data_IF_159757399296
#
_entry.id   IF_159757399296
#
_cell.length_a   1.000
_cell.length_b   1.000
_cell.length_c   1.000
_cell.angle_alpha   90.00
_cell.angle_beta   90.00
_cell.angle_gamma   90.00
#
_symmetry.space_group_name_H-M   'P 1'
#
loop_
_entity.id
_entity.type
_entity.pdbx_description
1 polymer ?
#
# COMPACT_ATOMS: atom_id res chain seq x y z
N UNK A 1 21.10 22.30 13.71
CA UNK A 1 21.74 21.58 13.84
C UNK A 1 22.89 21.14 12.84
N UNK A 2 23.66 20.02 13.53
CA UNK A 2 24.85 19.82 13.02
C UNK A 2 24.96 18.90 11.75
N UNK A 3 25.72 19.07 11.37
CA UNK A 3 25.65 18.30 10.12
C UNK A 3 25.22 16.94 9.94
N UNK A 4 26.15 15.93 11.08
CA UNK A 4 25.23 15.12 11.44
C UNK A 4 23.91 14.53 11.91
N UNK A 5 22.99 15.72 12.55
CA UNK A 5 21.91 15.69 12.38
C UNK A 5 21.33 15.87 11.22
N UNK A 6 21.68 16.72 10.57
CA UNK A 6 21.07 16.99 9.03
C UNK A 6 21.54 15.78 8.43
N UNK A 7 22.34 14.96 8.10
CA UNK A 7 22.15 13.84 7.28
C UNK A 7 21.41 12.62 7.85
N UNK A 8 21.11 12.89 9.41
CA UNK A 8 19.96 11.91 10.42
C UNK A 8 19.00 12.04 9.31
N UNK A 9 18.64 13.57 9.69
CA UNK A 9 16.92 13.93 9.70
C UNK A 9 16.53 13.06 8.23
N UNK A 10 17.70 14.14 7.36
CA UNK A 10 17.47 13.72 6.01
C UNK A 10 17.11 11.94 5.31
N UNK A 11 18.38 10.87 6.48
CA UNK A 11 18.15 9.61 5.81
C UNK A 11 16.70 9.31 6.46
N UNK A 12 16.07 9.46 7.56
CA UNK A 12 14.87 9.09 8.32
C UNK A 12 13.95 9.79 6.91
N UNK A 13 13.55 10.71 6.92
CA UNK A 13 12.71 11.37 5.25
C UNK A 13 12.63 10.15 4.49
N UNK A 14 14.30 9.97 3.86
CA UNK A 14 14.36 9.55 2.77
C UNK A 14 13.55 7.91 2.85
N UNK A 15 13.85 7.46 4.08
CA UNK A 15 12.95 5.97 3.97
C UNK A 15 11.96 5.89 4.45
N UNK A 16 11.35 6.81 4.83
CA UNK A 16 9.64 7.06 4.71
C UNK A 16 9.10 7.22 3.58
N UNK A 17 9.81 8.45 3.19
CA UNK A 17 9.71 8.72 1.31
C UNK A 17 9.87 7.42 0.73
N UNK A 18 10.86 7.23 0.49
CA UNK A 18 10.77 5.38 -0.09
C UNK A 18 9.70 4.47 -0.18
N UNK A 19 9.01 4.48 1.33
CA UNK A 19 8.37 3.62 1.96
C UNK A 19 6.71 4.28 1.47
N UNK A 20 6.58 4.97 1.61
CA UNK A 20 5.45 5.94 1.08
C UNK A 20 4.81 6.31 -0.37
N UNK A 21 6.38 6.29 -1.32
CA UNK A 21 6.27 6.31 -2.54
C UNK A 21 5.56 5.32 -2.97
N UNK A 22 6.23 3.81 -2.81
CA UNK A 22 6.29 2.36 -3.53
C UNK A 22 4.93 2.30 -2.99
N UNK A 23 4.02 2.76 -2.03
CA UNK A 23 2.77 2.23 -1.23
C UNK A 23 1.63 3.16 -2.16
N UNK A 24 2.07 4.53 -2.57
CA UNK A 24 1.48 5.55 -3.51
C UNK A 24 1.25 4.65 -4.77
N UNK A 25 2.44 4.66 -5.20
CA UNK A 25 2.46 3.97 -6.76
C UNK A 25 1.42 2.40 -6.92
N UNK A 26 1.54 1.65 -5.68
CA UNK A 26 0.50 0.75 -5.90
C UNK A 26 -0.83 0.55 -5.78
N UNK A 27 -0.70 1.81 -4.94
CA UNK A 27 -2.37 2.42 -5.06
C UNK A 27 -3.08 2.49 -6.11
N UNK A 28 -2.26 3.50 -6.60
CA UNK A 28 -2.89 3.95 -8.27
C UNK A 28 -2.56 3.01 -9.44
N UNK A 29 -1.69 1.95 -9.31
CA UNK A 29 -1.38 0.63 -10.53
C UNK A 29 -2.57 -0.33 -10.10
N UNK A 30 -2.87 -0.37 -8.97
CA UNK A 30 -4.05 -1.22 -8.62
C UNK A 30 -5.22 -1.18 -9.26
N UNK A 31 -5.44 -0.05 -9.98
CA UNK A 31 -6.43 -0.26 -11.30
C UNK A 31 -6.37 -0.58 -12.07
N UNK A 32 -5.00 -0.94 -12.64
CA UNK A 32 -4.76 -1.61 -14.28
C UNK A 32 -4.53 -3.64 -13.52
N UNK A 33 -3.88 -3.91 -12.45
CA UNK A 33 -4.19 -4.92 -12.08
C UNK A 33 -5.26 -5.56 -11.37
N UNK A 34 -6.42 -4.77 -10.67
CA UNK A 34 -7.99 -5.06 -10.44
C UNK A 34 -8.64 -5.23 -12.25
N UNK A 35 -7.99 -4.23 -12.88
CA UNK A 35 -8.70 -3.96 -14.37
C UNK A 35 -8.24 -5.56 -15.35
N UNK A 36 -7.23 -5.84 -15.06
CA UNK A 36 -6.51 -7.44 -15.66
C UNK A 36 -7.00 -8.46 -15.10
N UNK A 37 -7.21 -8.28 -13.32
CA UNK A 37 -7.70 -9.62 -12.67
C UNK A 37 -8.97 -9.99 -13.03
N UNK A 38 -10.14 -9.12 -12.98
CA UNK A 38 -11.43 -9.10 -13.67
C UNK A 38 -11.70 -10.32 -14.46
N UNK A 39 -10.74 -10.23 -15.48
CA UNK A 39 -10.72 -11.05 -16.91
C UNK A 39 -10.06 -12.87 -16.71
N UNK A 40 -8.88 -12.27 -15.81
CA UNK A 40 -7.89 -13.36 -15.22
C UNK A 40 -8.12 -14.47 -14.16
N UNK A 41 -9.02 -14.10 -13.28
CA UNK A 41 -9.50 -14.86 -11.98
C UNK A 41 -11.29 -15.01 -12.32
N UNK A 42 -12.02 -14.84 -13.23
CA UNK A 42 -13.36 -15.18 -13.51
C UNK A 42 -14.19 -13.97 -12.62
N UNK A 43 -13.84 -12.73 -12.62
CA UNK A 43 -14.86 -12.17 -11.32
C UNK A 43 -16.02 -11.93 -12.10
N UNK A 44 -16.03 -11.94 -12.82
CA UNK A 44 -17.68 -11.67 -13.51
C UNK A 44 -18.72 -12.51 -13.15
N UNK A 45 -17.99 -14.17 -13.30
CA UNK A 45 -18.57 -15.77 -13.13
C UNK A 45 -19.42 -15.48 -11.61
N UNK A 46 -17.95 -15.01 -10.46
CA UNK A 46 -17.77 -15.24 -9.27
C UNK A 46 -19.45 -14.66 -8.75
N UNK A 47 -19.54 -13.09 -9.28
CA UNK A 47 -20.81 -12.15 -8.68
C UNK A 47 -22.02 -12.19 -9.81
N UNK A 48 -21.61 -12.94 -10.79
CA UNK A 48 -22.58 -12.32 -11.81
C UNK A 48 -23.35 -11.20 -12.34
N UNK A 49 -22.13 -10.50 -12.69
CA UNK A 49 -22.03 -9.09 -13.05
C UNK A 49 -20.89 -8.95 -14.22
N UNK A 50 -21.29 -7.67 -14.98
CA UNK A 50 -20.40 -7.11 -16.23
C UNK A 50 -19.38 -6.61 -15.57
N UNK A 51 -18.00 -6.79 -16.32
CA UNK A 51 -16.91 -6.08 -15.85
C UNK A 51 -17.26 -4.87 -15.78
N UNK A 52 -18.06 -3.77 -16.62
CA UNK A 52 -18.24 -2.73 -16.35
C UNK A 52 -18.45 -1.80 -14.89
N UNK A 53 -19.96 -3.24 -14.43
CA UNK A 53 -20.52 -3.01 -12.80
C UNK A 53 -19.33 -3.48 -11.74
N UNK A 54 -18.36 -4.30 -12.05
CA UNK A 54 -17.30 -4.40 -11.24
C UNK A 54 -16.46 -3.48 -11.25
N UNK A 55 -15.92 -3.02 -12.38
CA UNK A 55 -15.23 -1.84 -12.21
C UNK A 55 -15.69 -0.76 -12.00
N UNK A 56 -16.61 -0.08 -11.80
CA UNK A 56 -17.30 0.72 -11.37
C UNK A 56 -17.55 0.96 -9.98
N UNK A 57 -17.92 -0.16 -9.41
CA UNK A 57 -17.89 -0.57 -8.22
C UNK A 57 -16.26 -0.60 -7.39
N UNK A 58 -15.51 -1.30 -7.73
CA UNK A 58 -13.70 -0.64 -7.45
C UNK A 58 -13.90 0.76 -7.57
N UNK A 59 -13.74 1.40 -8.57
CA UNK A 59 -13.85 2.68 -8.89
C UNK A 59 -14.20 3.38 -7.68
N UNK A 60 -15.16 2.99 -7.13
CA UNK A 60 -16.29 3.64 -6.21
C UNK A 60 -15.36 3.60 -4.63
N UNK A 61 -15.19 2.31 -4.44
CA UNK A 61 -14.19 2.11 -3.03
C UNK A 61 -12.92 2.79 -3.21
N UNK A 62 -11.98 2.74 -4.39
CA UNK A 62 -10.90 3.68 -4.55
C UNK A 62 -11.16 4.73 -4.14
N UNK A 63 -12.55 5.74 -5.02
CA UNK A 63 -12.36 6.94 -4.75
C UNK A 63 -13.22 7.31 -3.50
N UNK A 64 -13.50 6.54 -2.80
CA UNK A 64 -13.70 6.73 -0.99
C UNK A 64 -12.62 6.64 -0.19
N UNK A 65 -11.46 5.69 -0.62
CA UNK A 65 -10.05 5.23 -0.46
C UNK A 65 -9.52 6.73 -0.22
N UNK A 66 -9.27 7.33 -1.20
CA UNK A 66 -8.41 8.15 -1.49
C UNK A 66 -8.58 9.79 -1.42
N UNK A 67 -9.96 9.82 -1.60
CA UNK A 67 -10.81 11.11 -1.28
C UNK A 67 -10.67 12.07 -0.44
N UNK A 68 -10.08 13.04 0.53
CA UNK A 68 -9.66 13.24 1.64
C UNK A 68 -11.16 13.94 2.21
N UNK A 69 -12.41 14.48 1.39
CA UNK A 69 -13.50 15.33 1.38
C UNK A 69 -14.63 14.08 1.23
N UNK A 70 -14.48 12.71 1.15
CA UNK A 70 -15.80 12.12 1.28
C UNK A 70 -15.62 10.85 2.14
N UNK A 71 -16.23 11.35 3.36
CA UNK A 71 -16.56 10.27 4.20
C UNK A 71 -17.42 9.12 4.14
N UNK A 72 -18.69 9.08 3.50
CA UNK A 72 -19.40 8.46 3.23
C UNK A 72 -19.15 7.17 2.33
N UNK A 73 -18.88 5.74 2.88
CA UNK A 73 -18.90 4.59 2.13
C UNK A 73 -20.04 4.33 0.86
N UNK A 74 -20.27 3.96 -0.36
CA UNK A 74 -21.10 3.77 -0.80
C UNK A 74 -20.86 2.94 -2.06
N UNK A 75 -21.07 1.72 -1.98
CA UNK A 75 -21.02 1.00 -3.25
C UNK A 75 -22.18 1.05 -4.24
N UNK A 76 -22.69 1.06 -5.53
CA UNK A 76 -23.66 1.04 -6.21
C UNK A 76 -24.39 -0.44 -6.46
N UNK A 77 -23.48 -1.48 -6.11
CA UNK A 77 -23.94 -2.86 -6.88
C UNK A 77 -23.21 -3.58 -5.34
N UNK A 78 -22.89 -3.43 -4.44
CA UNK A 78 -22.70 -4.31 -3.52
C UNK A 78 -23.24 -3.87 -1.75
N UNK A 79 -23.62 -4.54 -1.31
CA UNK A 79 -24.03 -4.19 0.11
C UNK A 79 -22.81 -3.84 0.80
N UNK A 80 -23.23 -3.04 1.82
CA UNK A 80 -22.07 -3.71 3.40
C UNK A 80 -22.67 -3.22 4.44
N UNK A 81 -21.91 -4.50 5.62
CA UNK A 81 -22.28 -4.53 6.96
C UNK A 81 -22.11 -3.15 7.43
N UNK A 82 -22.25 -2.72 8.88
CA UNK A 82 -21.68 -1.70 9.59
C UNK A 82 -20.13 -2.10 10.16
N UNK A 83 -19.76 -3.70 10.12
CA UNK A 83 -18.40 -4.13 9.99
C UNK A 83 -17.44 -3.76 9.16
N UNK A 84 -18.21 -3.76 7.94
CA UNK A 84 -17.23 -3.45 6.66
C UNK A 84 -16.96 -2.20 6.35
N UNK A 85 -18.36 -1.37 6.30
CA UNK A 85 -18.07 0.23 6.31
C UNK A 85 -16.76 0.63 7.22
N UNK A 86 -16.75 0.23 8.70
CA UNK A 86 -15.91 0.60 9.65
C UNK A 86 -14.71 0.75 9.08
N UNK A 87 -14.57 -0.61 8.72
CA UNK A 87 -12.90 -1.30 7.92
C UNK A 87 -12.58 -0.19 6.95
N UNK A 88 -13.08 -0.52 6.07
CA UNK A 88 -12.92 0.82 4.83
C UNK A 88 -12.70 2.20 5.40
N UNK A 89 -13.37 2.91 6.48
CA UNK A 89 -12.65 3.94 6.98
C UNK A 89 -11.55 3.85 7.59
N UNK A 90 -11.11 2.66 8.29
CA UNK A 90 -10.12 2.70 8.86
C UNK A 90 -8.97 2.96 8.06
N UNK A 91 -9.05 1.69 6.99
CA UNK A 91 -8.56 1.93 5.54
C UNK A 91 -8.19 3.32 5.22
N UNK A 92 -8.90 4.15 5.00
CA UNK A 92 -8.93 5.70 4.54
C UNK A 92 -8.09 6.55 5.28
N UNK A 93 -8.13 6.00 6.26
CA UNK A 93 -7.36 6.64 7.33
C UNK A 93 -6.17 6.24 7.28
N UNK A 94 -5.59 5.43 7.07
CA UNK A 94 -4.24 4.70 6.15
C UNK A 94 -3.88 5.23 5.42
N UNK A 95 -4.68 5.55 4.30
CA UNK A 95 -4.75 5.81 2.86
C UNK A 95 -3.99 7.58 2.42
N UNK A 96 -5.16 8.05 3.70
CA UNK A 96 -4.41 9.68 4.01
C UNK A 96 -3.40 9.60 4.84
N UNK A 97 -3.00 8.99 5.59
CA UNK A 97 -1.94 9.15 6.46
C UNK A 97 -0.49 9.10 5.71
N UNK A 98 -0.37 7.46 4.88
CA UNK A 98 0.32 7.50 3.46
C UNK A 98 0.71 8.74 2.53
N UNK A 99 -0.48 9.30 2.19
CA UNK A 99 -0.36 10.59 1.40
C UNK A 99 0.32 11.69 2.41
N UNK A 100 -0.58 12.05 3.35
CA UNK A 100 0.46 12.95 4.00
C UNK A 100 1.94 13.07 4.33
N UNK A 101 2.41 11.74 4.58
CA UNK A 101 3.82 11.76 4.69
C UNK A 101 4.62 11.64 3.37
N UNK A 102 3.88 11.35 3.14
CA UNK A 102 4.26 11.32 1.67
C UNK A 102 4.87 12.38 0.92
N UNK A 103 4.41 13.22 0.89
CA UNK A 103 4.10 14.89 0.62
C UNK A 103 5.14 15.51 1.41
N UNK A 104 4.96 15.43 3.18
CA UNK A 104 5.60 15.99 3.86
C UNK A 104 7.03 15.43 3.92
N UNK A 105 7.53 14.18 3.76
CA UNK A 105 8.58 13.45 3.67
C UNK A 105 9.48 14.01 2.09
N UNK A 106 8.60 13.98 1.16
CA UNK A 106 8.98 14.24 0.14
C UNK A 106 9.77 15.51 -0.23
N UNK A 107 8.89 16.90 0.65
CA UNK A 107 9.14 18.34 0.64
C UNK A 107 11.02 18.39 1.39
N UNK A 108 11.01 17.23 2.59
CA UNK A 108 11.63 17.46 3.15
C UNK A 108 12.74 16.92 2.52
N UNK A 109 13.33 15.83 1.52
CA UNK A 109 13.67 15.23 0.95
C UNK A 109 14.62 16.29 -0.29
N UNK A 110 13.12 16.85 -0.70
CA UNK A 110 13.91 18.26 -1.92
C UNK A 110 14.82 19.30 -1.36
N UNK A 111 13.90 19.68 0.11
CA UNK A 111 14.63 20.78 0.74
C UNK A 111 16.35 20.41 1.14
N UNK A 112 16.40 19.30 1.65
CA UNK A 112 18.09 18.48 1.93
C UNK A 112 18.51 17.82 0.98
N UNK A 113 17.92 18.15 0.04
CA UNK A 113 18.95 17.27 -1.44
C UNK A 113 20.39 16.84 -1.22
N UNK A 114 20.73 18.32 -0.92
CA UNK A 114 22.62 18.27 -1.12
C UNK A 114 23.01 18.23 0.08
N UNK A 115 22.65 16.91 1.09
CA UNK A 115 22.69 16.84 2.41
C UNK A 115 23.42 14.94 1.88
N UNK A 116 24.91 14.98 2.06
CA UNK A 116 25.70 13.64 1.92
C UNK A 116 24.76 12.50 3.04
N UNK A 117 23.84 11.44 2.24
CA UNK A 117 23.30 10.51 3.22
C UNK A 117 24.42 9.58 3.20
N UNK A 118 25.07 9.76 4.95
CA UNK A 118 26.48 9.11 4.86
C UNK A 118 26.11 7.62 5.73
N UNK A 119 24.50 7.24 5.45
CA UNK A 119 23.79 6.08 6.30
C UNK A 119 23.44 5.40 5.18
N UNK A 120 24.50 5.25 4.28
CA UNK A 120 23.53 4.39 2.83
C UNK A 120 23.41 2.64 3.20
N UNK A 121 24.15 2.02 4.51
CA UNK A 121 23.83 0.95 4.49
C UNK A 121 22.88 0.42 5.66
N UNK A 122 22.10 1.81 5.72
CA UNK A 122 20.59 2.00 6.59
C UNK A 122 19.75 1.16 5.39
N UNK A 123 19.95 1.57 4.27
CA UNK A 123 19.15 0.97 3.25
C UNK A 123 19.40 0.09 2.93
N UNK A 124 20.42 -0.54 2.93
CA UNK A 124 20.83 -2.31 2.51
C UNK A 124 20.01 -3.34 4.09
N UNK A 125 19.96 -2.43 4.91
CA UNK A 125 19.41 -3.74 6.08
C UNK A 125 18.08 -3.33 6.59
N UNK A 126 16.98 -2.18 5.95
CA UNK A 126 15.89 -2.34 5.35
C UNK A 126 15.46 -3.23 4.48
N UNK A 127 16.29 -3.16 3.13
CA UNK A 127 15.55 -4.13 2.14
C UNK A 127 16.28 -5.24 2.79
N UNK A 128 17.24 -5.70 3.30
CA UNK A 128 17.26 -7.58 3.40
C UNK A 128 16.24 -7.48 4.19
N UNK A 129 15.56 -6.51 5.24
CA UNK A 129 14.32 -7.09 6.27
C UNK A 129 13.29 -6.90 5.09
N UNK A 130 12.87 -6.17 4.49
CA UNK A 130 11.77 -6.33 3.56
C UNK A 130 11.64 -7.46 2.67
N UNK A 131 13.19 -7.92 2.16
CA UNK A 131 12.77 -9.10 1.69
C UNK A 131 12.49 -10.27 2.16
N UNK A 132 12.96 -10.64 3.67
CA UNK A 132 12.38 -11.65 4.48
C UNK A 132 11.33 -11.41 4.97
N UNK A 133 10.37 -10.46 4.70
CA UNK A 133 9.26 -10.03 4.99
C UNK A 133 8.12 -10.54 3.68
N UNK A 134 8.76 -10.04 2.39
CA UNK A 134 8.37 -10.91 1.31
C UNK A 134 8.70 -12.16 0.68
N UNK A 135 9.22 -13.27 1.83
CA UNK A 135 9.27 -14.45 1.27
C UNK A 135 8.71 -14.87 1.93
N UNK A 136 7.96 -14.34 3.21
CA UNK A 136 7.33 -15.32 4.61
C UNK A 136 5.86 -14.90 3.84
N UNK A 137 5.45 -13.85 3.18
CA UNK A 137 4.55 -13.22 2.50
C UNK A 137 4.23 -14.63 1.48
N UNK A 138 5.26 -14.97 0.51
CA UNK A 138 5.31 -15.68 -0.25
C UNK A 138 4.74 -17.30 -0.07
N UNK A 139 5.60 -17.58 1.17
CA UNK A 139 5.41 -18.79 1.66
C UNK A 139 3.83 -19.34 2.12
N UNK A 140 3.28 -18.26 3.08
CA UNK A 140 1.74 -18.59 3.32
C UNK A 140 1.07 -17.13 3.82
N UNK A 141 0.72 -16.98 2.42
CA UNK A 141 -0.33 -15.45 2.20
C UNK A 141 -1.13 -15.55 3.68
N UNK A 142 -2.03 -16.26 3.54
CA UNK A 142 -3.23 -16.68 4.73
C UNK A 142 -2.63 -15.80 6.04
N UNK A 143 -1.86 -16.43 6.26
CA UNK A 143 -1.34 -16.43 7.82
C UNK A 143 -0.41 -14.87 7.95
N UNK A 144 0.45 -14.28 6.79
CA UNK A 144 0.67 -13.14 6.44
C UNK A 144 -0.29 -11.99 6.72
N UNK A 145 -1.60 -12.07 5.64
CA UNK A 145 -2.76 -11.44 5.83
C UNK A 145 -3.52 -11.15 7.03
N UNK A 146 -3.42 -12.18 7.44
CA UNK A 146 -4.05 -12.27 9.03
C UNK A 146 -3.23 -11.24 9.82
N UNK A 147 -1.78 -11.26 10.21
CA UNK A 147 -1.31 -10.73 10.75
C UNK A 147 -0.44 -9.92 10.26
N UNK A 148 -0.70 -9.22 9.28
CA UNK A 148 -0.91 -7.90 8.55
C UNK A 148 -1.66 -7.03 9.35
N UNK A 149 -3.30 -7.17 8.88
CA UNK A 149 -4.46 -7.05 9.54
C UNK A 149 -4.03 -6.76 11.29
N UNK A 150 -3.79 -7.92 12.00
CA UNK A 150 -4.15 -7.45 13.41
C UNK A 150 -3.07 -6.49 13.80
N UNK A 151 -1.88 -6.54 12.93
CA UNK A 151 -0.97 -5.33 13.12
C UNK A 151 -1.53 -3.55 13.30
N UNK A 152 -2.34 -3.44 12.03
CA UNK A 152 -2.79 -2.37 11.64
C UNK A 152 -4.03 -1.82 12.38
N UNK A 153 -4.74 -3.45 12.75
CA UNK A 153 -6.48 -2.80 13.33
C UNK A 153 -6.60 -3.66 14.65
N UNK A 154 -7.17 -3.16 15.87
CA UNK A 154 -7.09 -3.46 16.96
C UNK A 154 -8.80 -4.21 17.28
N UNK A 155 -9.67 -4.24 15.89
CA UNK A 155 -10.87 -4.63 15.87
C UNK A 155 -10.44 -5.89 14.57
N UNK A 156 -12.03 -6.53 14.63
CA UNK A 156 -12.10 -7.29 13.71
C UNK A 156 -12.95 -7.60 12.52
N UNK A 157 -13.34 -5.99 12.58
CA UNK A 157 -14.33 -5.35 11.16
C UNK A 157 -13.74 -6.12 9.96
N UNK A 158 -12.54 -6.02 9.84
CA UNK A 158 -11.78 -6.70 8.17
C UNK A 158 -12.52 -8.36 8.26
N UNK A 159 -12.89 -8.84 8.98
CA UNK A 159 -13.48 -10.18 8.79
C UNK A 159 -14.66 -9.99 7.92
N UNK A 160 -14.89 -10.01 6.93
CA UNK A 160 -16.11 -9.86 5.63
C UNK A 160 -16.86 -11.26 5.74
N UNK A 161 -18.19 -10.98 5.93
CA UNK A 161 -19.30 -12.21 5.49
C UNK A 161 -19.58 -11.65 3.99
N UNK A 162 -19.22 -12.76 3.12
CA UNK A 162 -19.55 -12.91 1.85
C UNK A 162 -21.23 -12.29 1.91
N UNK A 163 -22.08 -12.44 2.41
CA UNK A 163 -23.64 -12.48 2.17
C UNK A 163 -23.63 -10.73 2.79
N UNK A 164 -23.12 -10.44 3.72
CA UNK A 164 -22.98 -9.24 4.17
C UNK A 164 -22.25 -8.01 3.53
N UNK A 165 -21.44 -8.18 3.12
CA UNK A 165 -20.04 -7.39 2.21
C UNK A 165 -19.33 -8.31 1.08
N UNK A 166 -20.26 -8.75 -0.04
CA UNK A 166 -20.23 -9.29 -0.92
C UNK A 166 -19.09 -8.64 -2.07
N UNK A 167 -18.31 -7.50 -1.85
CA UNK A 167 -17.61 -6.58 -2.55
C UNK A 167 -16.10 -7.57 -2.13
N UNK A 168 -16.50 -8.61 -1.05
CA UNK A 168 -15.17 -9.64 -0.80
C UNK A 168 -14.89 -10.80 -2.44
N UNK A 169 -16.06 -10.86 -2.74
CA UNK A 169 -15.59 -11.73 -3.69
C UNK A 169 -15.52 -11.38 -5.01
N UNK A 170 -15.72 -10.12 -5.46
CA UNK A 170 -14.30 -9.22 -5.89
C UNK A 170 -12.99 -9.26 -5.61
N UNK A 171 -12.61 -9.27 -4.53
CA UNK A 171 -11.24 -8.98 -3.76
C UNK A 171 -10.38 -10.13 -3.95
N UNK A 172 -10.08 -11.32 -4.46
CA UNK A 172 -9.93 -12.36 -4.12
C UNK A 172 -8.24 -11.98 -3.57
N UNK A 173 -7.32 -13.28 -3.00
CA UNK A 173 -6.02 -13.27 -2.13
C UNK A 173 -5.14 -12.79 -3.37
N UNK A 174 -5.44 -13.42 -4.55
CA UNK A 174 -4.38 -13.53 -5.74
C UNK A 174 -4.14 -11.65 -5.98
N UNK A 175 -5.18 -11.00 -5.99
CA UNK A 175 -5.24 -9.16 -6.27
C UNK A 175 -4.40 -8.31 -5.09
N UNK A 176 -4.11 -9.37 -4.05
CA UNK A 176 -3.53 -8.58 -3.05
C UNK A 176 -2.19 -8.85 -2.72
N UNK A 177 -1.66 -10.57 -3.34
CA UNK A 177 -0.56 -10.86 -3.54
C UNK A 177 -0.04 -9.85 -4.51
N UNK A 178 -0.65 -9.83 -5.91
CA UNK A 178 0.35 -8.91 -6.72
C UNK A 178 0.18 -7.49 -5.95
N UNK A 179 -0.24 -7.07 -5.36
CA UNK A 179 -0.72 -5.67 -4.91
C UNK A 179 1.02 -5.52 -4.11
N UNK A 180 1.28 -6.82 -3.07
CA UNK A 180 1.95 -6.74 -2.06
C UNK A 180 3.60 -7.31 -3.26
N UNK A 181 3.35 -8.44 -4.19
CA UNK A 181 4.44 -8.23 -4.89
C UNK A 181 4.99 -6.99 -5.66
N UNK A 182 3.78 -6.23 -6.05
CA UNK A 182 4.42 -5.11 -6.89
C UNK A 182 5.45 -4.23 -6.03
N UNK A 183 4.48 -3.48 -4.67
CA UNK A 183 5.22 -2.91 -3.57
C UNK A 183 6.68 -3.21 -3.15
N UNK A 184 6.83 -4.71 -2.59
CA UNK A 184 8.01 -5.20 -2.69
C UNK A 184 9.03 -5.19 -3.86
N UNK A 185 8.78 -4.90 -5.06
CA UNK A 185 9.65 -4.85 -6.17
C UNK A 185 9.97 -3.46 -6.26
N UNK A 186 8.81 -2.41 -5.87
CA UNK A 186 9.31 -0.84 -6.07
C UNK A 186 10.21 -0.78 -4.80
N UNK A 187 9.93 -1.38 -3.52
CA UNK A 187 10.50 -0.72 -2.17
C UNK A 187 11.92 -1.48 -1.89
N UNK A 188 11.98 -2.69 -2.62
CA UNK A 188 12.86 -2.87 -2.41
C UNK A 188 14.24 -2.24 -3.50
N UNK A 189 13.53 -1.98 -4.85
CA UNK A 189 13.99 -1.98 -5.94
C UNK A 189 14.78 -0.10 -5.50
N UNK A 190 14.31 0.35 -4.71
CA UNK A 190 14.62 1.54 -4.19
C UNK A 190 15.74 1.54 -3.18
N UNK A 191 15.27 1.27 -2.10
CA UNK A 191 16.50 0.38 -0.70
C UNK A 191 17.95 0.21 -1.63
N UNK A 192 17.76 -1.16 -2.74
CA UNK A 192 19.21 -1.67 -3.05
C UNK A 192 19.79 -0.41 -3.94
N UNK A 193 19.02 0.21 -5.14
CA UNK A 193 18.99 1.17 -5.76
C UNK A 193 20.19 2.63 -4.35
N UNK A 194 19.88 2.79 -3.38
CA UNK A 194 19.93 4.00 -2.96
C UNK A 194 21.28 3.51 -2.36
N UNK A 195 21.46 2.11 -1.35
CA UNK A 195 22.31 1.39 -0.95
C UNK A 195 24.21 1.38 -1.94
N UNK A 196 23.20 1.32 -2.76
CA UNK A 196 23.98 0.98 -4.06
C UNK A 196 25.25 1.93 -5.06
N UNK A 197 24.19 3.42 -4.46
CA UNK A 197 25.01 4.51 -5.32
C UNK A 197 26.34 5.15 -4.37
N UNK A 198 27.08 4.97 -5.29
CA UNK A 198 28.68 5.19 -4.48
C UNK A 198 28.34 6.95 -4.45
N UNK A 199 28.50 6.64 -3.08
CA UNK A 199 28.54 8.65 -2.47
C UNK A 199 30.53 9.27 -3.02
N UNK A 200 30.20 9.74 -4.13
CA UNK A 200 31.61 10.53 -4.99
C UNK A 200 31.85 11.18 -3.56
N UNK A 201 32.83 10.79 -3.20
CA UNK A 201 33.87 11.09 -2.39
C UNK A 201 34.93 12.00 -3.33
N UNK A 202 34.48 13.35 -3.50
CA UNK A 202 35.07 14.77 -3.62
C UNK A 202 35.22 15.23 -2.26
#
# INVERSE_FOLDING_TARGET
MSNAQKDLFYTIALAFFILTAAITITIFASYLLFAFDIKHYYLEQAVSMKYSTIMKNYAQMMNYLINPFNWQFQLSDFTSSASGRLHFEDCKKLFLLNFGVFIGTGLIVAKFRKVRARFNKMFLWIGIVGIVIAILMLLNFDEFFVIFHEVLFRNSDWLFDPNRDPVINILPEEFFTQCFILFFILFEGLNFWKANKKTFRN
#
